data_IF_961438620945
#
_entry.id   IF_961438620945
#
_cell.length_a   1.000
_cell.length_b   1.000
_cell.length_c   1.000
_cell.angle_alpha   90.00
_cell.angle_beta   90.00
_cell.angle_gamma   90.00
#
_symmetry.space_group_name_H-M   'P 1'
#
loop_
_entity.id
_entity.type
_entity.pdbx_description
1 polymer ?
#
# COMPACT_ATOMS: atom_id res chain seq x y z
N UNK A 1 18.82 21.55 -13.87
CA UNK A 1 18.52 21.67 -13.03
C UNK A 1 18.69 20.42 -11.65
N UNK A 2 19.12 20.72 -10.99
CA UNK A 2 20.47 20.07 -10.07
C UNK A 2 19.66 19.15 -9.29
N UNK A 3 20.20 17.82 -9.74
CA UNK A 3 19.35 16.72 -9.17
C UNK A 3 19.84 16.16 -7.47
N UNK A 4 20.45 17.14 -6.74
CA UNK A 4 21.23 17.15 -5.78
C UNK A 4 20.00 17.33 -4.39
N UNK A 5 18.71 17.52 -4.50
CA UNK A 5 17.76 17.84 -3.99
C UNK A 5 17.04 16.47 -2.96
N UNK A 6 17.63 15.42 -3.66
CA UNK A 6 16.94 14.31 -3.42
C UNK A 6 18.03 13.03 -1.97
N UNK A 7 19.09 13.71 -1.27
CA UNK A 7 19.86 13.47 -0.70
C UNK A 7 19.67 13.78 0.95
N UNK A 8 18.49 13.99 1.08
CA UNK A 8 18.34 14.47 2.21
C UNK A 8 17.43 13.58 3.04
N UNK A 9 17.80 12.20 3.48
CA UNK A 9 17.26 11.24 4.21
C UNK A 9 15.32 12.33 5.16
N UNK A 10 14.52 11.50 4.05
CA UNK A 10 13.02 12.01 4.21
C UNK A 10 12.65 10.90 5.86
N UNK A 11 12.82 12.02 6.82
CA UNK A 11 12.60 11.03 8.09
C UNK A 11 10.53 10.64 8.76
N UNK A 12 10.06 11.06 7.31
CA UNK A 12 9.12 10.50 7.20
C UNK A 12 8.69 9.71 6.22
N UNK A 13 7.78 8.57 6.53
CA UNK A 13 7.60 7.04 5.85
C UNK A 13 6.49 7.57 4.54
N UNK A 14 6.36 6.92 3.11
CA UNK A 14 5.77 7.54 2.08
C UNK A 14 4.38 7.45 2.35
N UNK A 15 3.69 6.87 3.49
CA UNK A 15 2.38 6.57 4.06
C UNK A 15 2.37 8.74 4.52
N UNK A 16 3.14 9.45 5.15
CA UNK A 16 3.03 10.02 5.97
C UNK A 16 3.38 11.64 5.60
N UNK A 17 4.12 11.46 3.68
CA UNK A 17 4.46 12.39 2.67
C UNK A 17 3.16 13.00 2.53
N UNK A 18 3.16 14.12 2.03
CA UNK A 18 2.46 14.62 1.14
C UNK A 18 2.00 14.07 -0.17
N UNK A 19 0.63 14.28 -0.44
CA UNK A 19 -0.03 13.46 -1.60
C UNK A 19 1.01 14.44 -2.77
N UNK A 20 1.12 15.64 -2.81
CA UNK A 20 1.97 15.98 -3.58
C UNK A 20 3.17 15.66 -3.99
N UNK A 21 4.30 15.11 -3.09
CA UNK A 21 5.29 15.03 -3.00
C UNK A 21 5.33 13.63 -3.09
N UNK A 22 4.36 12.69 -2.64
CA UNK A 22 4.15 11.03 -3.33
C UNK A 22 3.87 10.56 -4.52
N UNK A 23 3.55 11.58 -5.06
CA UNK A 23 2.80 11.67 -7.07
C UNK A 23 4.46 12.11 -7.50
N UNK A 24 4.84 13.55 -7.43
CA UNK A 24 6.15 13.64 -7.72
C UNK A 24 7.38 12.57 -7.39
N UNK A 25 7.54 11.78 -6.35
CA UNK A 25 8.66 11.30 -6.03
C UNK A 25 7.92 9.51 -7.22
N UNK A 26 6.50 8.94 -7.16
CA UNK A 26 5.97 8.11 -8.02
C UNK A 26 5.98 8.19 -9.63
N UNK A 27 6.35 9.53 -10.21
CA UNK A 27 6.67 9.81 -10.89
C UNK A 27 8.02 9.70 -11.74
N UNK A 28 8.82 9.77 -10.52
CA UNK A 28 10.30 9.90 -10.83
C UNK A 28 10.74 8.41 -11.48
N UNK A 29 12.25 8.32 -11.32
CA UNK A 29 13.05 7.51 -11.77
C UNK A 29 13.38 6.25 -9.84
N UNK A 30 13.15 6.76 -8.95
CA UNK A 30 13.27 6.25 -7.99
C UNK A 30 12.52 4.70 -7.91
N UNK A 31 13.44 4.26 -7.31
CA UNK A 31 12.74 2.90 -7.06
C UNK A 31 11.51 2.43 -6.49
N UNK A 32 11.15 3.52 -5.49
CA UNK A 32 10.08 3.02 -4.57
C UNK A 32 9.81 4.81 -4.37
N UNK A 33 8.48 4.96 -4.26
CA UNK A 33 7.41 3.95 -4.03
C UNK A 33 7.10 3.43 -5.40
N UNK A 34 6.86 2.23 -5.49
CA UNK A 34 6.33 2.06 -6.95
C UNK A 34 4.99 1.37 -6.86
N UNK A 35 4.27 0.65 -7.84
CA UNK A 35 2.67 0.26 -8.58
C UNK A 35 2.09 -0.51 -6.54
N UNK A 36 3.09 -1.35 -6.34
CA UNK A 36 2.79 -1.38 -4.91
C UNK A 36 2.35 -0.78 -4.06
N UNK A 37 3.23 0.33 -3.45
CA UNK A 37 2.76 1.20 -2.53
C UNK A 37 1.91 2.28 -3.25
N UNK A 38 1.98 2.39 -4.55
CA UNK A 38 0.61 3.52 -5.28
C UNK A 38 -0.74 2.63 -4.76
N UNK A 39 -0.72 1.19 -5.49
CA UNK A 39 -2.03 0.45 -5.31
C UNK A 39 -2.24 0.41 -3.98
N UNK A 40 -1.74 0.52 -2.83
CA UNK A 40 -1.75 0.47 -1.45
C UNK A 40 -2.75 1.49 -0.97
N UNK A 41 -2.51 2.72 -1.38
CA UNK A 41 -2.64 4.03 -1.46
C UNK A 41 -3.82 4.15 -2.04
N UNK A 42 -4.69 3.71 -2.88
CA UNK A 42 -5.82 3.36 -4.04
C UNK A 42 -6.79 2.85 -2.84
N UNK A 43 -6.13 1.75 -2.32
CA UNK A 43 -7.07 1.09 -1.84
C UNK A 43 -7.18 1.34 -0.15
N UNK A 44 -6.33 2.32 0.56
CA UNK A 44 -6.62 3.51 1.82
C UNK A 44 -7.50 4.17 1.46
N UNK A 45 -7.69 5.23 0.16
CA UNK A 45 -8.79 6.07 -0.25
C UNK A 45 -9.78 5.51 -0.05
N UNK A 46 -9.87 4.53 -1.06
CA UNK A 46 -11.33 3.42 -1.16
C UNK A 46 -11.87 2.91 0.11
N UNK A 47 -10.97 2.26 0.86
CA UNK A 47 -11.72 2.06 2.14
C UNK A 47 -12.33 3.17 2.42
N UNK A 48 -11.51 4.91 2.89
CA UNK A 48 -12.19 5.52 3.65
C UNK A 48 -13.28 6.02 3.09
N UNK A 49 -13.34 6.31 1.94
CA UNK A 49 -14.93 6.61 1.01
C UNK A 49 -16.30 5.32 1.46
N UNK A 50 -15.74 4.56 1.67
CA UNK A 50 -16.60 3.24 2.55
C UNK A 50 -16.73 3.59 3.76
N UNK A 51 -15.93 4.31 4.21
CA UNK A 51 -16.29 4.20 6.05
C UNK A 51 -16.89 5.83 6.28
N UNK A 52 -16.64 6.50 4.82
CA UNK A 52 -17.50 7.76 5.34
C UNK A 52 -18.77 7.52 5.57
N UNK A 53 -19.27 6.92 4.36
CA UNK A 53 -20.84 6.49 4.13
C UNK A 53 -21.61 5.75 5.66
N UNK A 54 -20.78 5.01 6.34
CA UNK A 54 -20.67 4.10 7.35
C UNK A 54 -20.99 5.71 8.43
N UNK A 55 -20.08 6.54 8.18
CA UNK A 55 -19.81 7.26 9.39
C UNK A 55 -21.24 9.16 9.32
N UNK A 56 -21.60 8.64 7.86
CA UNK A 56 -23.01 9.33 7.51
C UNK A 56 -23.98 8.55 7.92
N UNK A 57 -23.97 7.33 8.25
CA UNK A 57 -25.11 6.56 8.76
C UNK A 57 -25.59 6.61 10.10
N UNK A 58 -24.22 6.07 11.03
CA UNK A 58 -24.61 6.04 12.15
C UNK A 58 -25.19 7.18 13.10
N UNK A 59 -25.92 7.39 13.97
CA UNK A 59 -26.67 7.95 14.83
C UNK A 59 -27.86 9.14 14.30
N UNK A 60 -27.83 8.08 13.23
CA UNK A 60 -29.58 8.65 12.22
C UNK A 60 -30.20 7.74 12.90
N UNK A 61 -31.68 8.40 13.22
CA UNK A 61 -32.75 7.75 13.42
C UNK A 61 -33.42 6.62 12.34
N UNK A 62 -33.29 7.31 11.35
CA UNK A 62 -33.67 6.30 10.16
C UNK A 62 -32.96 4.61 10.20
N UNK A 63 -31.40 5.07 10.21
CA UNK A 63 -30.63 3.24 10.63
C UNK A 63 -30.65 3.07 12.07
N UNK A 64 -31.52 3.10 13.09
CA UNK A 64 -31.27 3.05 13.84
C UNK A 64 -30.84 1.46 14.02
N UNK A 65 -32.14 0.77 13.21
CA UNK A 65 -32.34 -0.93 13.14
C UNK A 65 -30.62 -1.34 13.19
N UNK A 66 -29.81 -1.09 11.95
CA UNK A 66 -28.46 -1.38 11.96
C UNK A 66 -27.43 -0.42 12.34
N UNK A 67 -27.73 0.44 13.48
CA UNK A 67 -26.27 1.30 13.96
C UNK A 67 -25.46 0.07 14.36
N UNK A 68 -25.88 -0.56 15.41
CA UNK A 68 -24.54 -1.75 15.98
C UNK A 68 -23.58 -2.13 14.75
N UNK A 69 -24.16 -2.78 13.93
CA UNK A 69 -23.36 -3.48 12.56
C UNK A 69 -22.89 -2.33 11.93
N UNK A 70 -23.24 -1.55 11.71
CA UNK A 70 -22.99 -0.34 11.07
C UNK A 70 -21.32 0.11 11.74
N UNK A 71 -21.26 0.40 13.45
CA UNK A 71 -20.35 0.54 14.46
C UNK A 71 -19.45 -0.72 13.64
N UNK A 72 -19.79 -2.00 13.46
CA UNK A 72 -18.65 -2.82 14.02
C UNK A 72 -17.75 -2.74 12.01
N UNK A 73 -18.97 -2.49 11.01
CA UNK A 73 -18.06 -2.41 9.85
C UNK A 73 -17.06 -1.22 9.75
N UNK A 74 -17.70 -0.20 10.68
CA UNK A 74 -16.68 1.36 10.21
C UNK A 74 -15.02 0.78 11.04
N UNK A 75 -15.36 0.16 12.11
CA UNK A 75 -13.89 -0.88 13.43
C UNK A 75 -13.20 -1.47 12.18
N UNK A 76 -14.28 -2.39 11.55
CA UNK A 76 -12.97 -2.77 10.84
C UNK A 76 -12.46 -2.47 9.49
N UNK A 77 -12.93 -1.00 8.96
CA UNK A 77 -12.42 -0.46 7.67
C UNK A 77 -11.43 0.71 8.70
N UNK A 78 -11.41 1.63 9.68
CA UNK A 78 -10.44 1.83 10.21
C UNK A 78 -9.20 0.62 10.51
N UNK A 79 -9.24 -0.68 10.35
CA UNK A 79 -8.49 -1.37 10.47
C UNK A 79 -7.68 -1.59 9.65
N UNK A 80 -8.13 -1.73 8.36
CA UNK A 80 -7.93 -1.68 7.25
C UNK A 80 -7.36 -0.32 6.43
N UNK A 81 -7.86 0.52 6.55
CA UNK A 81 -7.45 1.96 6.09
C UNK A 81 -5.45 1.66 6.78
N UNK A 82 -5.62 1.30 8.29
CA UNK A 82 -4.30 1.31 8.81
C UNK A 82 -3.50 0.68 7.95
N UNK A 83 -3.87 -0.76 7.82
CA UNK A 83 -3.22 -1.85 7.09
C UNK A 83 -2.39 -1.49 5.75
N UNK A 84 -3.75 -0.71 4.88
CA UNK A 84 -3.03 -0.29 3.31
C UNK A 84 -1.88 0.79 3.74
N UNK A 85 -2.16 1.84 4.85
CA UNK A 85 -1.37 2.99 5.20
C UNK A 85 0.67 1.99 5.01
N UNK A 86 0.13 0.70 6.08
CA UNK A 86 1.61 0.20 6.95
C UNK A 86 2.15 -0.47 5.34
N UNK A 87 0.83 -0.95 4.42
CA UNK A 87 1.82 -1.99 3.40
C UNK A 87 2.54 -0.82 2.02
N UNK A 88 2.04 0.23 2.13
CA UNK A 88 2.77 1.24 1.54
C UNK A 88 4.29 1.29 2.05
N UNK A 89 4.51 1.55 3.03
CA UNK A 89 6.06 1.06 3.78
C UNK A 89 6.76 0.01 3.34
N UNK A 90 5.84 -1.21 3.88
CA UNK A 90 6.13 -2.63 3.36
C UNK A 90 6.55 -2.87 2.41
N UNK A 91 5.85 -2.42 1.17
CA UNK A 91 6.51 -2.75 -0.36
C UNK A 91 7.78 -1.84 -0.75
N UNK A 92 8.13 -0.84 -0.23
CA UNK A 92 9.47 0.02 -0.69
C UNK A 92 10.31 -1.07 0.22
N UNK A 93 10.34 -1.32 1.47
CA UNK A 93 11.24 -2.37 2.21
C UNK A 93 11.26 -3.83 1.36
N UNK A 94 11.01 -4.15 0.77
CA UNK A 94 10.39 -5.68 -0.05
C UNK A 94 10.93 -5.49 -1.13
N UNK A 95 11.15 -4.11 -1.52
CA UNK A 95 11.92 -4.08 -3.22
C UNK A 95 12.56 -3.88 -3.45
N UNK A 96 13.73 -3.41 -1.47
CA UNK A 96 14.98 -2.56 -1.76
C UNK A 96 16.14 -4.07 -1.92
N UNK A 97 15.90 -5.24 -1.76
CA UNK A 97 16.66 -6.24 -2.21
C UNK A 97 16.61 -6.64 -3.27
N UNK A 98 15.73 -6.61 -3.96
CA UNK A 98 15.32 -6.73 -5.16
C UNK A 98 16.09 -5.96 -6.22
N UNK A 99 15.78 -4.73 -5.89
CA UNK A 99 16.62 -3.28 -6.49
C UNK A 99 18.36 -3.50 -6.72
N UNK A 100 19.00 -3.38 -5.55
CA UNK A 100 20.02 -3.99 -5.36
C UNK A 100 20.62 -5.65 -6.01
N UNK A 101 19.77 -6.22 -6.35
CA UNK A 101 19.87 -7.32 -7.07
C UNK A 101 20.02 -7.75 -8.55
N UNK A 102 19.72 -6.33 -8.94
CA UNK A 102 19.48 -6.54 -10.80
C UNK A 102 20.77 -5.31 -10.45
N UNK A 103 21.79 -4.75 -9.64
CA UNK A 103 22.54 -4.01 -10.19
C UNK A 103 24.27 -5.19 -9.90
N UNK A 104 23.67 -6.44 -9.66
CA UNK A 104 24.78 -7.47 -9.49
C UNK A 104 25.59 -7.78 -10.67
N UNK A 105 27.08 -8.04 -10.42
CA UNK A 105 27.86 -8.46 -11.85
C UNK A 105 27.38 -9.65 -12.63
N UNK A 106 27.70 -10.11 -13.60
CA UNK A 106 27.50 -10.79 -14.35
C UNK A 106 28.21 -11.77 -15.07
N UNK A 107 29.61 -10.96 -15.13
CA UNK A 107 30.66 -11.48 -15.95
C UNK A 107 31.16 -12.38 -16.18
N UNK A 108 31.45 -13.46 -15.04
CA UNK A 108 31.37 -14.96 -14.83
C UNK A 108 30.15 -15.46 -15.12
N UNK A 109 30.78 -16.67 -14.92
CA UNK A 109 29.44 -17.93 -14.77
C UNK A 109 28.94 -18.30 -13.28
N UNK A 110 29.71 -18.24 -12.27
CA UNK A 110 29.78 -17.87 -11.08
C UNK A 110 29.31 -16.99 -10.19
N UNK A 111 29.27 -15.42 -10.88
CA UNK A 111 28.08 -14.60 -10.80
C UNK A 111 26.82 -14.50 -11.77
N UNK A 112 26.95 -15.27 -12.24
CA UNK A 112 25.13 -15.65 -13.01
C UNK A 112 24.82 -16.52 -12.67
N UNK A 113 25.30 -16.94 -11.39
CA UNK A 113 24.63 -18.60 -10.50
C UNK A 113 24.43 -17.52 -9.28
N UNK A 114 25.18 -16.72 -8.71
CA UNK A 114 24.58 -15.81 -7.75
C UNK A 114 23.79 -15.15 -7.79
N UNK A 115 24.01 -14.51 -9.18
CA UNK A 115 22.79 -12.84 -8.83
C UNK A 115 21.61 -13.87 -9.36
N UNK A 116 21.51 -14.91 -10.19
CA UNK A 116 20.22 -15.81 -10.00
C UNK A 116 19.27 -16.11 -9.03
N UNK A 117 20.24 -16.68 -7.95
CA UNK A 117 19.87 -17.26 -6.48
C UNK A 117 19.38 -16.03 -5.97
N UNK A 118 19.87 -14.81 -5.76
CA UNK A 118 19.80 -13.85 -5.07
C UNK A 118 18.53 -13.17 -5.73
N UNK A 119 18.40 -13.11 -6.67
CA UNK A 119 17.33 -12.70 -7.42
C UNK A 119 16.13 -13.52 -7.23
N UNK A 120 16.07 -14.78 -7.01
CA UNK A 120 14.79 -15.96 -7.01
C UNK A 120 14.35 -15.24 -5.90
N UNK A 121 15.49 -15.40 -4.85
CA UNK A 121 15.07 -14.97 -3.16
C UNK A 121 13.97 -13.36 -3.01
N UNK A 122 14.46 -12.35 -4.25
CA UNK A 122 14.59 -10.94 -3.34
C UNK A 122 13.07 -11.20 -4.48
N UNK A 123 12.56 -12.23 -5.62
CA UNK A 123 11.25 -11.61 -6.15
C UNK A 123 10.75 -12.47 -5.34
N UNK A 124 10.40 -13.57 -5.03
CA UNK A 124 9.73 -14.09 -3.66
C UNK A 124 9.34 -13.55 -2.82
N UNK A 125 10.48 -12.32 -2.17
CA UNK A 125 9.91 -11.54 -0.82
C UNK A 125 9.15 -10.24 -1.62
N UNK A 126 9.36 -9.69 -2.81
CA UNK A 126 9.30 -8.93 -3.16
C UNK A 126 7.62 -8.55 -3.88
N UNK A 127 7.52 -10.05 -4.43
CA UNK A 127 5.42 -10.40 -4.44
C UNK A 127 5.07 -10.59 -3.43
N UNK A 128 5.64 -10.75 -2.27
CA UNK A 128 4.31 -11.32 -1.15
C UNK A 128 3.78 -9.70 -0.16
N UNK A 129 4.43 -8.55 -0.58
CA UNK A 129 3.54 -7.26 -0.67
C UNK A 129 2.42 -7.24 -1.15
N UNK A 130 2.46 -6.90 -2.85
CA UNK A 130 1.37 -7.18 -3.91
C UNK A 130 0.38 -7.95 -3.33
N UNK A 131 0.48 -9.38 -3.10
CA UNK A 131 -0.10 -10.09 -3.21
C UNK A 131 -1.02 -10.01 -1.68
N UNK A 132 -0.74 -9.52 -0.66
CA UNK A 132 -1.13 -8.96 0.89
C UNK A 132 -1.97 -7.78 0.22
N UNK A 133 -1.95 -6.78 -0.45
CA UNK A 133 -2.82 -6.02 -1.08
C UNK A 133 -3.64 -6.21 -1.32
N UNK A 134 -3.87 -7.40 -2.70
CA UNK A 134 -5.06 -8.12 -3.34
C UNK A 134 -5.98 -8.51 -2.34
N UNK A 135 -5.39 -9.07 -1.55
CA UNK A 135 -6.08 -10.08 -0.66
C UNK A 135 -7.11 -8.71 0.68
N UNK A 136 -5.90 -7.55 0.85
CA UNK A 136 -6.53 -6.32 1.01
C UNK A 136 -7.64 -5.79 0.74
N UNK A 137 -8.04 -5.62 -0.56
CA UNK A 137 -8.49 -5.18 -1.58
C UNK A 137 -9.93 -5.97 -1.97
N UNK A 138 -9.85 -7.46 -1.76
CA UNK A 138 -11.02 -7.68 -1.31
C UNK A 138 -11.90 -7.85 -0.28
N UNK A 139 -11.34 -7.91 1.09
CA UNK A 139 -11.60 -7.30 2.26
C UNK A 139 -12.74 -6.37 2.22
N UNK A 140 -11.78 -5.20 1.23
CA UNK A 140 -12.21 -3.76 1.67
C UNK A 140 -13.70 -3.81 0.55
N UNK A 141 -13.51 -4.80 -0.56
CA UNK A 141 -14.66 -4.09 -1.45
C UNK A 141 -16.05 -5.04 -1.09
N UNK A 142 -15.67 -6.29 0.17
CA UNK A 142 -16.88 -6.90 0.50
C UNK A 142 -17.63 -5.53 1.43
N UNK A 143 -16.36 -5.01 2.47
CA UNK A 143 -17.04 -3.69 3.41
C UNK A 143 -18.03 -2.89 2.56
N UNK A 144 -17.33 -2.36 1.10
CA UNK A 144 -18.07 -1.33 0.91
C UNK A 144 -19.30 -2.10 -0.36
N UNK A 145 -19.69 -3.50 0.08
CA UNK A 145 -20.85 -3.45 -0.58
C UNK A 145 -21.41 -3.56 0.64
N UNK A 146 -21.63 -3.77 1.81
CA UNK A 146 -22.48 -3.70 2.84
C UNK A 146 -22.32 -2.41 3.47
N UNK A 147 -21.78 -1.79 3.28
CA UNK A 147 -21.86 -0.41 4.42
C UNK A 147 -23.44 0.51 2.48
N UNK A 148 -23.18 0.05 1.65
CA UNK A 148 -23.92 0.29 0.42
C UNK A 148 -25.38 -0.25 0.78
N UNK A 149 -25.41 -1.44 1.15
CA UNK A 149 -26.53 -2.37 1.24
C UNK A 149 -27.51 -1.60 2.72
N UNK A 150 -26.47 -1.37 3.62
CA UNK A 150 -27.04 -0.81 4.94
C UNK A 150 -27.21 0.65 5.28
N UNK A 151 -26.51 1.25 4.81
CA UNK A 151 -26.30 3.46 4.32
C UNK A 151 -27.48 3.63 3.68
#
# INVERSE_FOLDING_TARGET
MNLDFIKEESPMGFSTSTCTEFVEVLSSKAPVPGGGGASALVGAVGTALGNMVGSLTVGKKKYADVEEEMWELKKKCDQLQKDFLHLIERDAEVFEPLSKAYGMPRETEEEKAEKARVMEAALKEACSVPMEIMEKCCEAIELIVEFGAKG
#
